data_IF_850332504201
#
_entry.id   IF_850332504201
#
_cell.length_a   1.000
_cell.length_b   1.000
_cell.length_c   1.000
_cell.angle_alpha   90.00
_cell.angle_beta   90.00
_cell.angle_gamma   90.00
#
_symmetry.space_group_name_H-M   'P 1'
#
loop_
_entity.id
_entity.type
_entity.pdbx_description
1 polymer ?
#
# COMPACT_ATOMS: atom_id res chain seq x y z
N UNK A 1 29.26 -22.55 8.11
CA UNK A 1 27.76 -22.18 8.50
C UNK A 1 27.63 -20.60 8.16
N UNK A 2 26.55 -20.14 6.91
CA UNK A 2 26.04 -18.89 6.66
C UNK A 2 24.97 -18.55 7.08
N UNK A 3 25.40 -17.93 8.36
CA UNK A 3 24.72 -16.69 9.02
C UNK A 3 23.30 -16.46 7.81
N UNK A 4 22.19 -17.02 8.57
CA UNK A 4 20.92 -16.64 7.81
C UNK A 4 20.69 -15.01 7.59
N UNK A 5 20.77 -13.97 7.51
CA UNK A 5 20.29 -12.62 7.33
C UNK A 5 19.22 -12.27 8.45
N UNK A 6 18.99 -11.42 9.24
CA UNK A 6 17.91 -11.39 9.90
C UNK A 6 16.64 -11.64 8.95
N UNK A 7 15.68 -12.12 9.35
CA UNK A 7 14.39 -12.44 8.63
C UNK A 7 13.17 -11.32 8.98
N UNK A 8 14.27 -9.78 8.69
CA UNK A 8 12.95 -9.03 8.80
C UNK A 8 12.41 -8.24 7.61
N UNK A 9 11.01 -8.42 7.69
CA UNK A 9 10.11 -7.74 6.77
C UNK A 9 9.75 -5.99 6.74
N UNK A 10 10.47 -5.54 6.09
CA UNK A 10 10.43 -3.78 6.07
C UNK A 10 8.46 -3.49 5.75
N UNK A 11 8.03 -3.12 6.22
CA UNK A 11 6.27 -2.71 5.97
C UNK A 11 6.12 -1.67 5.85
N UNK A 12 5.45 -0.83 4.55
CA UNK A 12 5.43 0.73 4.52
C UNK A 12 3.47 0.55 4.65
N UNK A 13 3.09 1.46 5.61
CA UNK A 13 1.57 1.61 5.87
C UNK A 13 1.26 2.96 5.61
N UNK A 14 0.07 3.25 4.82
CA UNK A 14 -0.97 4.37 4.22
C UNK A 14 -2.46 4.24 5.40
N UNK A 15 -2.57 4.57 5.96
CA UNK A 15 -3.71 5.14 7.32
C UNK A 15 -4.66 6.21 6.66
N UNK A 16 -5.62 5.73 6.48
CA UNK A 16 -6.46 7.06 6.01
C UNK A 16 -8.15 6.62 6.80
N UNK A 17 -8.56 7.47 6.93
CA UNK A 17 -10.19 7.84 7.64
C UNK A 17 -11.16 7.54 7.18
N UNK A 18 -11.61 7.91 5.62
CA UNK A 18 -12.15 7.25 4.65
C UNK A 18 -11.51 6.20 3.57
N UNK A 19 -12.60 5.74 2.55
CA UNK A 19 -12.02 5.06 1.69
C UNK A 19 -12.05 6.24 0.71
N UNK A 20 -10.29 6.58 0.48
CA UNK A 20 -10.08 7.67 -0.25
C UNK A 20 -8.65 7.27 -0.70
N UNK A 21 -8.82 7.75 -2.22
CA UNK A 21 -7.31 7.85 -3.04
C UNK A 21 -5.68 8.15 -2.12
N UNK A 22 -5.17 6.82 -2.19
CA UNK A 22 -4.02 7.16 -1.36
C UNK A 22 -2.87 7.52 -2.14
N UNK A 23 -2.52 8.74 -1.46
CA UNK A 23 -1.30 9.40 -2.19
C UNK A 23 -0.09 8.89 -1.90
N UNK A 24 0.57 8.67 -3.21
CA UNK A 24 1.94 8.43 -3.22
C UNK A 24 3.25 9.39 -3.89
N UNK A 25 2.60 10.42 -4.00
CA UNK A 25 3.53 11.52 -4.06
C UNK A 25 3.82 11.94 -5.44
N UNK A 26 4.92 12.62 -5.79
CA UNK A 26 5.01 13.12 -6.64
C UNK A 26 5.84 12.45 -7.72
N UNK A 27 6.73 11.29 -7.23
CA UNK A 27 7.36 9.98 -7.55
C UNK A 27 6.96 8.84 -6.88
N UNK A 28 7.18 7.67 -8.14
CA UNK A 28 7.01 5.71 -7.07
C UNK A 28 8.17 5.28 -6.80
N UNK A 29 9.01 6.41 -6.45
CA UNK A 29 10.55 5.94 -6.10
C UNK A 29 10.46 6.01 -4.53
N UNK A 30 9.32 6.32 -3.33
CA UNK A 30 9.58 6.35 -2.33
C UNK A 30 8.34 5.08 -2.14
N UNK A 31 7.79 3.95 -3.22
CA UNK A 31 7.23 2.87 -2.72
C UNK A 31 7.86 1.72 -3.04
N UNK A 32 7.99 1.45 -1.36
CA UNK A 32 9.79 0.39 -0.69
C UNK A 32 9.31 -0.60 0.10
N UNK A 33 10.29 -1.08 0.65
CA UNK A 33 9.65 -2.13 1.56
C UNK A 33 9.54 -3.43 0.52
N UNK A 34 9.32 -4.41 2.04
CA UNK A 34 8.48 -6.14 1.38
C UNK A 34 7.11 -5.75 1.19
N UNK A 35 6.44 -5.02 1.87
CA UNK A 35 5.37 -4.90 1.59
C UNK A 35 4.50 -3.62 2.00
N UNK A 36 3.60 -3.58 1.42
CA UNK A 36 2.87 -2.55 1.47
C UNK A 36 0.76 -2.57 2.19
N UNK A 37 0.91 -1.89 2.72
CA UNK A 37 -0.85 -1.64 3.58
C UNK A 37 -1.20 -0.47 3.64
N UNK A 38 -2.25 -0.73 2.46
CA UNK A 38 -3.39 0.17 3.60
C UNK A 38 -4.45 0.11 4.06
N UNK A 39 -4.57 0.84 5.07
CA UNK A 39 -5.82 0.87 6.30
C UNK A 39 -6.79 1.72 6.05
N UNK A 40 -8.24 2.12 5.51
CA UNK A 40 -9.01 2.64 5.16
C UNK A 40 -9.91 2.41 6.55
N UNK A 41 -10.88 3.54 6.57
CA UNK A 41 -11.28 3.43 7.79
C UNK A 41 -10.92 3.62 9.40
N UNK A 42 -10.06 3.91 9.39
CA UNK A 42 -9.40 3.86 10.76
C UNK A 42 -9.50 4.55 11.67
N UNK A 43 -10.81 5.28 11.41
CA UNK A 43 -11.54 5.91 13.21
C UNK A 43 -12.93 5.30 12.70
N UNK A 44 -13.31 4.03 12.06
CA UNK A 44 -14.19 3.56 12.49
C UNK A 44 -14.79 1.83 13.54
N UNK A 45 -15.35 1.68 13.73
CA UNK A 45 -15.25 0.11 14.70
C UNK A 45 -15.41 -1.07 13.63
N UNK A 46 -14.79 -0.90 12.28
CA UNK A 46 -14.52 -1.64 11.57
C UNK A 46 -13.70 -1.33 10.18
N UNK A 47 -12.28 -1.18 10.47
CA UNK A 47 -11.35 -0.81 9.53
C UNK A 47 -10.80 -1.92 8.65
N UNK A 48 -10.62 -1.94 7.40
CA UNK A 48 -10.03 -2.58 6.67
C UNK A 48 -8.60 -2.39 6.31
N UNK A 49 -7.90 -3.52 5.97
CA UNK A 49 -6.70 -3.59 5.78
C UNK A 49 -6.92 -4.54 3.90
N UNK A 50 -5.34 -3.65 3.19
CA UNK A 50 -5.19 -4.08 1.96
C UNK A 50 -3.88 -4.13 1.80
N UNK A 51 -3.47 -5.50 1.60
CA UNK A 51 -2.25 -5.73 1.49
C UNK A 51 -1.31 -6.66 -0.41
N UNK A 52 -0.64 -5.34 -0.33
CA UNK A 52 -0.06 -5.51 -1.42
C UNK A 52 1.35 -5.59 -1.49
N UNK A 53 2.39 -5.66 -2.57
CA UNK A 53 3.38 -5.26 -3.36
C UNK A 53 3.82 -4.35 -3.62
N UNK A 54 5.10 -3.28 -3.63
CA UNK A 54 5.32 -2.39 -3.78
C UNK A 54 5.33 -2.41 -5.28
N UNK A 55 5.49 -3.28 -6.40
CA UNK A 55 5.28 -3.78 -7.36
C UNK A 55 4.15 -3.67 -7.84
N UNK A 56 3.11 -4.24 -6.83
CA UNK A 56 1.43 -3.98 -7.79
C UNK A 56 1.10 -2.52 -7.23
N UNK A 57 1.71 -1.61 -6.16
CA UNK A 57 1.06 -0.40 -5.85
C UNK A 57 1.34 0.40 -7.31
N UNK A 58 2.82 0.41 -7.86
CA UNK A 58 3.50 0.97 -8.71
C UNK A 58 2.99 0.72 -9.87
N UNK A 59 2.57 -0.51 -10.51
CA UNK A 59 1.69 -0.50 -11.62
C UNK A 59 0.41 0.11 -11.43
N UNK A 60 -0.33 -0.32 -10.21
CA UNK A 60 -1.84 0.56 -10.32
C UNK A 60 -1.64 1.97 -10.13
N UNK A 61 -0.77 2.55 -9.95
CA UNK A 61 -0.74 4.20 -9.75
C UNK A 61 -1.29 5.06 -10.55
N UNK A 62 -2.22 5.47 -10.23
CA UNK A 62 -2.67 6.87 -11.31
C UNK A 62 -1.98 7.86 -11.06
N UNK A 63 -1.19 8.09 -12.40
CA UNK A 63 -1.29 9.70 -12.39
C UNK A 63 -1.08 10.66 -13.07
N UNK A 64 -1.67 11.49 -12.30
CA UNK A 64 -2.78 13.04 -12.37
C UNK A 64 -1.71 13.97 -12.46
N UNK A 65 -1.75 14.97 -13.76
CA UNK A 65 -1.57 16.39 -13.56
C UNK A 65 -2.31 17.49 -13.63
N UNK A 66 -1.71 18.55 -13.23
CA UNK A 66 -2.57 19.50 -13.04
C UNK A 66 -1.43 20.99 -12.96
N UNK A 67 -1.34 21.80 -14.21
CA UNK A 67 -0.86 22.65 -14.04
C UNK A 67 0.62 22.69 -14.02
N UNK A 68 1.28 21.53 -14.81
CA UNK A 68 2.25 21.22 -15.11
C UNK A 68 3.08 20.20 -13.43
N UNK A 69 2.24 20.22 -12.79
CA UNK A 69 2.36 19.18 -11.09
C UNK A 69 1.95 17.90 -11.64
N UNK A 70 2.88 16.66 -11.60
CA UNK A 70 2.33 15.70 -11.29
C UNK A 70 2.23 15.74 -9.90
N UNK A 71 0.86 14.33 -9.46
CA UNK A 71 0.74 13.63 -8.48
C UNK A 71 0.04 12.10 -8.69
N UNK A 72 0.97 11.09 -7.58
CA UNK A 72 0.48 9.71 -8.45
C UNK A 72 -0.59 9.15 -6.69
N UNK A 73 -1.50 8.99 -7.43
CA UNK A 73 -2.11 7.99 -6.41
C UNK A 73 -2.99 6.70 -6.43
N UNK A 74 -3.26 5.95 -5.36
CA UNK A 74 -3.57 4.86 -5.64
C UNK A 74 -5.17 4.94 -5.70
N UNK A 75 -6.39 4.70 -6.45
CA UNK A 75 -7.51 4.96 -6.34
C UNK A 75 -8.05 3.55 -5.53
N UNK A 76 -9.30 4.12 -4.54
CA UNK A 76 -9.81 3.24 -4.04
C UNK A 76 -10.15 1.98 -4.87
N UNK A 77 -10.78 1.79 -5.79
CA UNK A 77 -11.10 0.69 -7.31
C UNK A 77 -10.08 -0.27 -7.16
N UNK A 78 -8.63 0.48 -6.93
CA UNK A 78 -7.36 -0.29 -7.68
C UNK A 78 -6.59 -0.99 -6.53
N UNK A 79 -6.41 -0.81 -5.07
CA UNK A 79 -6.31 -1.19 -3.53
C UNK A 79 -7.75 -2.13 -2.93
N UNK A 80 -9.16 -1.90 -3.13
CA UNK A 80 -10.17 -2.26 -2.49
C UNK A 80 -10.61 -2.98 -2.86
N UNK A 81 -10.14 -4.06 -3.65
CA UNK A 81 -10.23 -5.44 -4.21
C UNK A 81 -9.94 -6.51 -3.19
N UNK A 82 -10.75 -8.05 -3.82
CA UNK A 82 -10.64 -9.20 -2.59
C UNK A 82 -9.02 -9.67 -2.68
N UNK A 83 -8.70 -9.25 -3.75
CA UNK A 83 -7.35 -9.91 -3.76
C UNK A 83 -6.24 -9.34 -3.35
N UNK A 84 -6.76 -8.06 -2.49
CA UNK A 84 -5.54 -7.74 -1.13
C UNK A 84 -6.24 -7.51 0.19
N UNK A 85 -7.51 -7.62 -0.10
CA UNK A 85 -8.81 -6.85 1.51
C UNK A 85 -8.82 -8.06 2.14
N UNK A 86 -7.50 -7.83 3.90
CA UNK A 86 -7.65 -8.86 5.01
C UNK A 86 -6.24 -9.79 4.22
N UNK A 87 -5.47 -9.77 3.32
CA UNK A 87 -4.84 -11.03 2.96
C UNK A 87 -3.43 -11.18 3.52
N UNK A 88 -3.18 -11.13 4.85
CA UNK A 88 -2.62 -10.82 5.59
C UNK A 88 -1.72 -12.29 5.46
N UNK A 89 -2.37 -13.44 4.96
CA UNK A 89 -1.26 -14.64 4.37
C UNK A 89 -0.41 -14.52 3.68
N UNK A 90 -0.22 -13.36 3.17
CA UNK A 90 0.69 -13.07 2.46
C UNK A 90 2.07 -12.22 3.19
N UNK A 91 1.95 -12.06 3.96
CA UNK A 91 3.41 -11.68 5.04
C UNK A 91 3.43 -13.17 5.76
N UNK A 92 2.62 -13.50 6.08
CA UNK A 92 2.75 -14.94 6.94
C UNK A 92 2.10 -14.74 8.42
N UNK A 93 2.18 -16.06 9.09
CA UNK A 93 0.99 -16.36 9.99
C UNK A 93 1.76 -16.14 11.46
N UNK A 94 2.88 -15.36 11.63
CA UNK A 94 3.63 -15.30 12.96
C UNK A 94 3.91 -15.92 13.80
#
# INVERSE_FOLDING_TARGET
>A
MRLMPNMAFAIQVKALSKRNPVPLGTSLEKVMGDFWVVVNKVTSSAPSAFIMLPAEVKELAHRGEKEGRVSFWLQPTSYDQESFKEKWERIGHG
#
